data_IF_675550368019
#
_entry.id   IF_675550368019
#
_cell.length_a   1.000
_cell.length_b   1.000
_cell.length_c   1.000
_cell.angle_alpha   90.00
_cell.angle_beta   90.00
_cell.angle_gamma   90.00
#
_symmetry.space_group_name_H-M   'P 1'
#
loop_
_entity.id
_entity.type
_entity.pdbx_description
1 polymer ?
#
# COMPACT_ATOMS: atom_id res chain seq x y z
N UNK A 1 4.90 -12.66 16.57
CA UNK A 1 4.64 -12.04 15.34
C UNK A 1 5.68 -11.34 14.49
N UNK A 2 5.87 -10.03 15.32
CA UNK A 2 6.07 -8.81 14.46
C UNK A 2 8.10 -9.30 14.05
N UNK A 3 8.76 -10.39 14.58
CA UNK A 3 9.44 -10.61 13.93
C UNK A 3 9.68 -11.58 12.30
N UNK A 4 8.47 -12.49 12.79
CA UNK A 4 8.51 -12.85 11.33
C UNK A 4 8.08 -12.17 10.50
N UNK A 5 6.80 -11.24 10.59
CA UNK A 5 6.47 -10.18 9.89
C UNK A 5 7.52 -9.32 9.16
N UNK A 6 8.82 -8.80 9.92
CA UNK A 6 9.77 -7.82 9.75
C UNK A 6 11.00 -9.12 8.45
N UNK A 7 10.81 -10.23 8.66
CA UNK A 7 11.85 -11.58 7.97
C UNK A 7 11.22 -12.10 6.91
N UNK A 8 9.52 -11.54 6.44
CA UNK A 8 8.61 -11.43 5.53
C UNK A 8 8.98 -10.08 4.43
N UNK A 9 8.75 -9.15 5.03
CA UNK A 9 9.02 -7.59 4.79
C UNK A 9 10.49 -7.07 3.81
N UNK A 10 11.25 -7.96 4.70
CA UNK A 10 13.02 -8.14 4.04
C UNK A 10 12.88 -9.12 2.68
N UNK A 11 12.59 -10.23 2.96
CA UNK A 11 13.03 -10.75 1.86
C UNK A 11 11.52 -10.30 0.83
N UNK A 12 10.81 -9.60 1.13
CA UNK A 12 9.79 -8.81 -0.41
C UNK A 12 10.55 -8.32 -1.11
N UNK A 13 11.08 -7.05 -0.13
CA UNK A 13 11.75 -6.04 -0.51
C UNK A 13 12.95 -6.21 -0.92
N UNK A 14 13.55 -7.65 -1.20
CA UNK A 14 14.91 -7.50 -1.91
C UNK A 14 14.60 -8.33 -3.24
N UNK A 15 13.07 -8.63 -3.72
CA UNK A 15 12.38 -8.97 -4.93
C UNK A 15 11.88 -7.68 -5.81
N UNK A 16 11.39 -7.39 -4.98
CA UNK A 16 10.58 -6.08 -5.10
C UNK A 16 10.98 -5.00 -5.96
N UNK A 17 10.60 -4.38 -6.67
CA UNK A 17 10.79 -2.70 -7.17
C UNK A 17 9.22 -1.92 -7.79
N UNK A 18 9.26 -0.90 -6.52
CA UNK A 18 8.57 0.19 -6.52
C UNK A 18 8.42 1.28 -7.21
N UNK A 19 7.77 1.45 -7.80
CA UNK A 19 7.57 2.97 -9.13
C UNK A 19 8.26 4.15 -8.26
N UNK A 20 9.15 4.95 -9.40
CA UNK A 20 9.70 5.92 -8.78
C UNK A 20 8.94 6.99 -8.62
N UNK A 21 7.53 6.97 -8.76
CA UNK A 21 6.45 7.80 -8.40
C UNK A 21 6.04 7.30 -7.37
N UNK A 22 6.02 6.51 -6.48
CA UNK A 22 5.50 6.61 -5.35
C UNK A 22 6.54 6.94 -3.99
N UNK A 23 5.85 7.85 -3.01
CA UNK A 23 6.59 8.43 -1.85
C UNK A 23 6.56 7.88 -0.75
N UNK A 24 5.67 7.16 -0.69
CA UNK A 24 4.95 6.17 0.39
C UNK A 24 5.52 4.77 0.81
N UNK A 25 6.34 5.18 2.38
CA UNK A 25 7.15 3.99 2.62
C UNK A 25 8.25 3.28 1.85
N UNK A 26 8.66 4.36 1.33
CA UNK A 26 9.75 3.70 0.12
C UNK A 26 10.98 4.74 0.75
N UNK A 27 12.24 3.39 0.90
CA UNK A 27 13.37 3.89 1.67
C UNK A 27 13.96 5.17 0.82
N UNK A 28 14.58 6.25 1.12
CA UNK A 28 15.14 7.49 0.52
C UNK A 28 13.81 8.53 -0.28
N UNK A 29 12.73 8.30 -0.07
CA UNK A 29 11.83 9.28 -0.52
C UNK A 29 10.57 9.71 0.34
N UNK A 30 10.37 10.73 0.72
CA UNK A 30 9.15 10.95 1.36
C UNK A 30 8.09 12.24 0.77
N UNK A 31 7.40 12.64 1.81
CA UNK A 31 6.44 13.55 2.15
C UNK A 31 7.24 15.20 1.08
N UNK A 32 8.24 15.41 1.35
CA UNK A 32 9.35 16.34 0.81
C UNK A 32 9.37 15.90 -0.46
N UNK A 33 9.55 15.11 -1.01
CA UNK A 33 9.81 14.64 -2.70
C UNK A 33 8.85 14.93 -3.23
N UNK A 34 7.90 14.60 -2.81
CA UNK A 34 5.87 14.57 -3.48
C UNK A 34 5.98 15.83 -3.49
N UNK A 35 5.95 16.82 -2.66
CA UNK A 35 5.75 17.98 -2.68
C UNK A 35 6.90 18.44 -3.28
N UNK A 36 7.68 18.62 -3.46
CA UNK A 36 8.98 19.29 -4.36
C UNK A 36 8.68 18.93 -5.86
N UNK A 37 8.75 17.54 -6.32
CA UNK A 37 7.59 17.50 -7.96
C UNK A 37 6.46 17.96 -7.81
N UNK A 38 5.48 18.21 -6.76
CA UNK A 38 4.49 19.20 -7.46
C UNK A 38 4.39 20.53 -7.44
N UNK A 39 5.22 21.21 -7.07
CA UNK A 39 5.90 22.50 -7.09
C UNK A 39 6.54 23.05 -8.42
N UNK A 40 7.54 22.13 -8.84
CA UNK A 40 8.36 21.69 -10.05
C UNK A 40 7.65 21.67 -10.97
N UNK A 41 6.11 21.07 -10.93
CA UNK A 41 5.23 21.02 -12.57
C UNK A 41 4.36 22.18 -12.50
N UNK A 42 4.07 22.73 -11.64
CA UNK A 42 3.45 23.82 -11.09
C UNK A 42 4.19 25.06 -11.63
N UNK A 43 5.08 25.38 -11.61
CA UNK A 43 6.41 26.29 -11.30
C UNK A 43 6.57 26.40 -13.33
N UNK A 44 6.88 25.12 -13.53
CA UNK A 44 7.10 24.50 -15.27
C UNK A 44 6.24 25.21 -15.79
N UNK A 45 4.74 24.40 -15.54
CA UNK A 45 3.45 24.94 -16.50
C UNK A 45 3.50 26.67 -16.54
N UNK A 46 3.23 27.31 -15.34
CA UNK A 46 3.28 28.64 -15.49
C UNK A 46 4.30 29.48 -16.02
N UNK A 47 5.50 29.25 -15.90
CA UNK A 47 6.88 29.64 -16.90
C UNK A 47 6.26 29.75 -18.72
N UNK A 48 5.68 28.51 -18.56
CA UNK A 48 5.45 28.16 -20.07
C UNK A 48 3.87 28.95 -20.55
N UNK A 49 3.21 29.11 -19.89
CA UNK A 49 1.50 29.66 -19.80
C UNK A 49 0.59 28.70 -20.16
N UNK A 50 0.91 27.19 -19.95
CA UNK A 50 0.44 26.23 -19.98
C UNK A 50 -0.78 25.95 -19.00
N UNK A 51 -2.06 25.83 -19.19
CA UNK A 51 -2.82 24.79 -18.13
C UNK A 51 -2.26 23.75 -17.29
N UNK A 52 -2.64 23.62 -16.34
CA UNK A 52 -2.03 22.47 -15.64
C UNK A 52 -3.21 22.19 -14.46
N UNK A 53 -3.83 20.94 -14.14
CA UNK A 53 -4.94 20.87 -13.81
C UNK A 53 -4.03 19.25 -12.57
N UNK A 54 -4.52 19.86 -11.14
CA UNK A 54 -3.99 18.40 -10.94
C UNK A 54 -5.22 18.41 -10.06
N UNK A 55 -5.07 16.44 -9.94
CA UNK A 55 -6.64 16.35 -9.03
C UNK A 55 -5.76 15.08 -8.03
N UNK A 56 -6.32 15.78 -6.71
CA UNK A 56 -5.64 14.72 -5.13
C UNK A 56 -7.33 13.65 -4.73
N UNK A 57 -6.40 13.06 -4.67
CA UNK A 57 -7.16 11.45 -4.09
C UNK A 57 -6.97 11.01 -2.91
N UNK A 58 -7.78 10.99 -1.98
CA UNK A 58 -8.28 10.26 -0.64
C UNK A 58 -9.05 9.16 -0.60
N UNK A 59 -8.06 7.94 0.25
CA UNK A 59 -8.69 6.94 0.07
C UNK A 59 -9.57 6.65 1.49
N UNK A 60 -10.75 6.66 1.79
CA UNK A 60 -11.70 6.13 3.22
C UNK A 60 -10.97 4.98 4.04
N UNK A 61 -10.40 4.91 5.09
CA UNK A 61 -10.19 3.89 5.83
C UNK A 61 -9.15 3.05 4.53
N UNK A 62 -8.31 3.72 4.50
CA UNK A 62 -7.56 2.75 3.17
C UNK A 62 -6.56 1.64 3.78
N UNK A 63 -5.96 1.32 4.96
CA UNK A 63 -5.65 0.41 5.63
C UNK A 63 -6.66 -0.29 6.01
N UNK A 64 -8.27 0.05 6.47
CA UNK A 64 -8.84 -1.16 6.68
C UNK A 64 -9.69 -1.71 5.44
N UNK A 65 -9.78 -1.23 4.41
CA UNK A 65 -10.50 -1.40 3.29
C UNK A 65 -9.81 -1.86 2.23
N UNK A 66 -8.80 -2.63 2.33
CA UNK A 66 -7.72 -3.59 1.33
C UNK A 66 -8.57 -4.95 1.03
N UNK A 67 -9.01 -5.56 -0.18
CA UNK A 67 -9.14 -6.73 -0.23
C UNK A 67 -8.06 -7.72 -0.29
N UNK A 68 -8.71 -8.66 0.51
CA UNK A 68 -6.77 -9.30 0.54
C UNK A 68 -6.63 -10.05 -0.74
N UNK A 69 -7.25 -10.30 -1.69
CA UNK A 69 -7.01 -10.82 -3.25
C UNK A 69 -6.49 -9.82 -3.56
N UNK A 70 -6.62 -8.33 -3.63
CA UNK A 70 -5.59 -7.36 -4.16
C UNK A 70 -4.35 -7.44 -3.80
N UNK A 71 -3.99 -7.87 -2.11
CA UNK A 71 -2.37 -8.20 -1.85
C UNK A 71 -2.05 -9.32 -2.47
N UNK A 72 -2.86 -10.37 -2.74
CA UNK A 72 -2.25 -11.82 -3.45
C UNK A 72 -2.38 -11.23 -5.12
N UNK A 73 -2.92 -10.85 -5.63
CA UNK A 73 -2.70 -10.23 -6.76
C UNK A 73 -1.54 -9.12 -6.97
N UNK A 74 -0.91 -8.25 -6.40
CA UNK A 74 -0.42 -7.80 -6.04
C UNK A 74 1.36 -8.23 -5.88
N UNK A 75 1.19 -9.05 -5.30
CA UNK A 75 2.37 -9.76 -4.63
C UNK A 75 2.93 -10.82 -6.09
N UNK A 76 1.75 -10.98 -6.66
CA UNK A 76 2.61 -12.07 -7.87
C UNK A 76 2.72 -11.16 -8.86
N UNK A 77 2.07 -9.86 -9.06
CA UNK A 77 2.67 -8.66 -9.62
C UNK A 77 3.51 -8.42 -9.83
N UNK A 78 4.15 -8.12 -8.87
CA UNK A 78 5.41 -7.74 -8.58
C UNK A 78 6.57 -9.13 -8.28
N UNK A 79 6.26 -10.05 -8.77
CA UNK A 79 6.85 -11.54 -8.87
C UNK A 79 7.79 -11.99 -8.08
N UNK A 80 6.69 -11.75 -6.54
CA UNK A 80 7.02 -12.69 -5.23
C UNK A 80 6.75 -14.05 -5.49
N UNK A 81 7.40 -15.02 -5.24
CA UNK A 81 7.36 -16.35 -5.33
C UNK A 81 5.89 -16.82 -4.66
N UNK A 82 5.54 -17.98 -4.64
CA UNK A 82 3.59 -18.32 -4.06
C UNK A 82 4.60 -18.82 -3.09
N UNK A 83 5.92 -19.27 -2.59
CA UNK A 83 5.94 -19.90 -1.28
C UNK A 83 5.78 -18.64 -0.36
N UNK A 84 6.32 -17.71 -0.69
CA UNK A 84 6.10 -16.29 0.25
C UNK A 84 5.01 -15.62 0.48
N UNK A 85 4.19 -15.89 -0.44
CA UNK A 85 3.08 -15.63 -0.45
C UNK A 85 1.63 -16.29 0.26
N UNK A 86 1.84 -17.60 0.21
CA UNK A 86 1.70 -18.48 1.52
C UNK A 86 1.96 -17.84 2.65
N UNK A 87 2.77 -17.80 2.81
CA UNK A 87 3.61 -17.40 4.16
C UNK A 87 2.65 -15.55 4.47
N UNK A 88 2.36 -15.04 3.84
CA UNK A 88 2.07 -14.13 3.84
C UNK A 88 -0.01 -14.48 4.33
N UNK A 89 -0.33 -15.56 3.71
CA UNK A 89 -1.84 -15.93 3.50
C UNK A 89 -1.66 -16.21 5.07
N UNK A 90 -0.51 -16.98 5.80
CA UNK A 90 -1.19 -17.54 6.80
C UNK A 90 -1.15 -16.57 7.78
N UNK A 91 -0.59 -15.21 7.62
CA UNK A 91 -0.82 -14.54 8.61
C UNK A 91 -2.91 -13.90 8.47
N UNK A 92 -3.24 -13.77 7.58
CA UNK A 92 -4.39 -13.44 6.85
C UNK A 92 -4.98 -14.74 7.11
N UNK A 93 -5.30 -15.78 7.47
CA UNK A 93 -6.06 -17.05 7.70
C UNK A 93 -6.61 -16.82 9.10
N UNK A 94 -8.36 -16.96 8.32
CA UNK A 94 -9.73 -17.15 9.13
C UNK A 94 -9.43 -15.44 10.38
N UNK A 95 -8.86 -14.49 10.10
CA UNK A 95 -8.91 -13.26 10.80
C UNK A 95 -10.22 -12.88 11.78
N UNK A 96 -10.64 -13.43 13.21
CA UNK A 96 -11.54 -12.76 13.41
C UNK A 96 -11.34 -11.31 14.98
N UNK A 97 -12.39 -10.80 15.22
CA UNK A 97 -12.49 -9.95 15.85
C UNK A 97 -13.93 -9.54 17.04
N UNK A 98 -13.50 -8.91 17.80
CA UNK A 98 -14.60 -8.43 18.95
C UNK A 98 -14.13 -7.09 19.22
N UNK A 99 -15.30 -6.27 19.48
CA UNK A 99 -15.40 -4.89 19.82
C UNK A 99 -15.36 -4.96 21.35
N UNK A 100 -14.83 -4.32 22.35
CA UNK A 100 -14.58 -4.00 23.64
C UNK A 100 -15.38 -2.50 23.84
N UNK A 101 -16.14 -2.53 24.91
CA UNK A 101 -16.64 -0.88 24.88
C UNK A 101 -17.18 -0.95 25.98
N UNK A 102 -17.75 0.35 26.68
CA UNK A 102 -18.32 0.54 28.36
C UNK A 102 -19.77 -0.29 28.55
N UNK A 103 -20.48 -0.82 27.43
CA UNK A 103 -21.99 -1.95 27.19
C UNK A 103 -21.28 -3.13 27.31
N UNK A 104 -19.91 -2.91 27.26
CA UNK A 104 -19.61 -4.98 26.95
C UNK A 104 -18.45 -5.15 25.56
N UNK A 105 -18.74 -6.44 25.08
CA UNK A 105 -18.41 -7.34 24.42
C UNK A 105 -18.79 -7.50 23.25
N UNK A 106 -18.75 -7.17 21.98
CA UNK A 106 -19.48 -7.81 20.74
C UNK A 106 -19.50 -9.01 20.87
N UNK A 107 -20.20 -9.60 19.83
CA UNK A 107 -19.90 -11.20 19.37
C UNK A 107 -18.86 -11.13 18.22
N UNK A 108 -18.45 -12.22 17.92
CA UNK A 108 -16.96 -12.21 17.22
C UNK A 108 -17.67 -12.35 15.85
N UNK A 109 -16.73 -11.71 14.90
CA UNK A 109 -16.68 -12.02 13.40
C UNK A 109 -15.63 -11.86 12.52
N UNK A 110 -15.76 -12.37 11.53
CA UNK A 110 -14.65 -12.25 10.74
C UNK A 110 -14.14 -10.84 9.88
N UNK A 111 -12.85 -11.04 9.90
CA UNK A 111 -12.53 -9.97 8.85
C UNK A 111 -11.73 -10.78 8.07
N UNK A 112 -12.72 -10.04 6.17
CA UNK A 112 -12.38 -10.05 5.37
C UNK A 112 -11.54 -9.44 4.18
N UNK A 113 -11.12 -8.01 4.62
CA UNK A 113 -10.37 -7.04 4.04
C UNK A 113 -9.88 -5.78 5.33
N UNK A 114 -8.93 -5.74 4.73
CA UNK A 114 -8.20 -5.36 5.48
C UNK A 114 -6.68 -5.59 5.72
N UNK A 115 -5.13 -4.48 5.39
CA UNK A 115 -3.97 -5.12 6.74
C UNK A 115 -3.86 -4.73 7.88
N UNK A 116 -3.45 -5.56 8.44
CA UNK A 116 -3.28 -5.59 10.03
C UNK A 116 -2.65 -4.05 10.61
N UNK A 117 -3.39 -3.32 11.56
CA UNK A 117 -2.88 -2.19 11.67
C UNK A 117 -2.06 -2.66 12.88
N UNK A 118 -0.87 -2.08 12.95
CA UNK A 118 0.14 -2.11 13.85
C UNK A 118 1.20 -3.54 13.74
N UNK A 119 1.11 -3.73 12.04
CA UNK A 119 1.83 -5.35 12.04
C UNK A 119 2.81 -4.34 11.21
N UNK A 120 4.70 -4.76 11.05
CA UNK A 120 5.41 -4.21 10.26
C UNK A 120 5.20 -4.77 8.74
N UNK A 121 4.66 -5.64 8.30
CA UNK A 121 4.25 -6.01 6.91
C UNK A 121 3.55 -5.30 6.26
N UNK A 122 2.47 -4.45 6.93
CA UNK A 122 0.97 -4.00 6.33
C UNK A 122 1.34 -2.48 5.49
N UNK A 123 2.23 -1.57 5.70
CA UNK A 123 2.65 -0.49 4.98
C UNK A 123 3.18 -1.17 3.76
N UNK A 124 3.94 -1.97 3.72
CA UNK A 124 4.61 -2.72 2.34
C UNK A 124 3.85 -3.25 1.67
N UNK A 125 2.77 -4.12 2.28
CA UNK A 125 1.47 -4.83 1.23
C UNK A 125 0.84 -3.87 0.95
N UNK A 126 -0.07 -2.52 1.61
CA UNK A 126 -0.37 -1.41 0.97
C UNK A 126 0.05 -0.43 0.05
N UNK A 127 1.20 -0.29 -0.22
CA UNK A 127 2.23 0.05 -1.16
C UNK A 127 2.13 -0.62 -2.36
N UNK A 128 2.35 -1.90 -2.09
CA UNK A 128 2.28 -2.77 -3.82
C UNK A 128 0.83 -3.25 -4.01
N UNK A 129 -0.13 -2.94 -3.45
CA UNK A 129 -1.30 -2.62 -3.74
C UNK A 129 -1.59 -1.60 -4.69
N UNK A 130 -1.43 -0.29 -4.20
CA UNK A 130 -1.63 0.60 -4.46
C UNK A 130 -0.20 1.14 -5.91
N UNK A 131 0.59 0.19 -6.32
CA UNK A 131 1.48 0.51 -7.06
C UNK A 131 0.89 -0.26 -8.52
N UNK A 132 0.73 -1.40 -7.94
CA UNK A 132 -0.37 -2.66 -8.57
C UNK A 132 -1.14 -2.17 -9.61
N UNK A 133 -2.38 -1.24 -8.62
CA UNK A 133 -3.54 -0.50 -9.28
C UNK A 133 -3.25 0.53 -10.01
N UNK A 134 -2.28 1.71 -9.75
CA UNK A 134 -1.72 2.46 -10.31
C UNK A 134 -0.82 2.51 -11.31
N UNK A 135 -0.44 1.42 -12.16
CA UNK A 135 0.24 1.24 -13.01
C UNK A 135 -0.21 1.35 -14.15
N UNK A 136 -1.16 1.87 -14.31
CA UNK A 136 -1.93 2.41 -15.53
C UNK A 136 -1.80 3.75 -15.78
N UNK A 137 -1.51 4.41 -14.71
CA UNK A 137 -1.46 6.02 -14.89
C UNK A 137 -0.32 6.53 -14.71
N UNK A 138 0.87 5.68 -14.71
CA UNK A 138 2.55 5.58 -14.48
C UNK A 138 2.74 5.65 -16.36
N UNK A 139 2.06 4.97 -16.92
CA UNK A 139 2.43 5.30 -18.26
C UNK A 139 2.54 6.32 -19.01
N UNK A 140 3.76 7.03 -19.91
CA UNK A 140 3.39 8.16 -20.77
C UNK A 140 2.30 8.05 -21.62
N UNK A 141 1.46 9.35 -21.23
CA UNK A 141 0.50 9.47 -22.44
C UNK A 141 1.23 9.69 -23.65
N UNK A 142 0.39 8.63 -24.49
CA UNK A 142 0.55 8.88 -26.01
C UNK A 142 0.30 9.72 -26.92
#
# INVERSE_FOLDING_TARGET
>A
MKIFERIIDRRIRDIIRVSTNQCGFVVNCGTTDAIHVARLLIEKHREKQKPLHLAFLDLEKAFDRVPHEAIWYALRWHGVPEELIEWVRILYADPRSRVQAAAGTSTEFSISMGVHQGSALSPLLFVLVMDAITRDLQRPAL
#
